data_IF_404515440887
#
_entry.id   IF_404515440887
#
_cell.length_a   1.000
_cell.length_b   1.000
_cell.length_c   1.000
_cell.angle_alpha   90.00
_cell.angle_beta   90.00
_cell.angle_gamma   90.00
#
_symmetry.space_group_name_H-M   'P 1'
#
loop_
_entity.id
_entity.type
_entity.pdbx_description
1 polymer ?
#
# COMPACT_ATOMS: atom_id res chain seq x y z
N UNK A 1 22.25 -9.57 14.63
CA UNK A 1 23.76 -9.05 14.52
C UNK A 1 23.43 -9.34 12.62
N UNK A 2 23.17 -10.23 11.67
CA UNK A 2 22.80 -10.56 10.80
C UNK A 2 21.64 -9.00 9.83
N UNK A 3 20.27 -9.08 10.85
CA UNK A 3 19.52 -8.13 10.25
C UNK A 3 20.38 -6.66 10.52
N UNK A 4 20.71 -6.11 11.58
CA UNK A 4 21.41 -4.67 11.79
C UNK A 4 22.67 -4.62 10.57
N UNK A 5 23.26 -5.86 10.17
CA UNK A 5 24.80 -5.31 8.97
C UNK A 5 23.61 -5.47 7.87
N UNK A 6 22.69 -6.20 7.31
CA UNK A 6 22.02 -5.98 5.92
C UNK A 6 21.13 -4.61 6.24
N UNK A 7 20.60 -3.86 7.15
CA UNK A 7 20.45 -3.11 7.50
C UNK A 7 21.00 -1.59 6.80
N UNK A 8 22.13 -1.07 7.74
CA UNK A 8 23.66 -0.83 7.32
C UNK A 8 23.94 -0.62 6.08
N UNK A 9 24.05 -1.88 5.41
CA UNK A 9 24.05 -1.96 3.68
C UNK A 9 23.52 -1.13 3.30
N UNK A 10 22.23 -1.45 3.83
CA UNK A 10 21.13 -1.09 2.34
C UNK A 10 20.86 0.92 2.94
N UNK A 11 21.23 1.15 3.83
CA UNK A 11 21.30 2.49 4.48
C UNK A 11 22.08 3.11 3.69
N UNK A 12 23.43 2.78 3.39
CA UNK A 12 25.03 3.12 3.20
C UNK A 12 24.07 3.45 1.55
N UNK A 13 24.04 2.26 0.70
CA UNK A 13 24.07 2.21 -0.55
C UNK A 13 22.47 3.37 -1.13
N UNK A 14 21.70 3.15 -0.43
CA UNK A 14 20.60 4.27 -0.28
C UNK A 14 20.79 5.94 -0.18
N UNK A 15 21.54 5.59 0.57
CA UNK A 15 22.13 7.15 0.80
C UNK A 15 23.22 7.64 -0.06
N UNK A 16 24.13 6.99 -0.55
CA UNK A 16 24.96 7.61 -1.71
C UNK A 16 23.99 7.98 -3.26
N UNK A 17 22.83 6.77 -2.72
CA UNK A 17 21.86 7.15 -4.18
C UNK A 17 21.30 8.17 -3.97
N UNK A 18 20.34 8.70 -2.88
CA UNK A 18 19.80 9.79 -1.94
C UNK A 18 20.81 11.16 -2.68
N UNK A 19 22.04 10.86 -2.92
CA UNK A 19 22.76 12.32 -3.16
C UNK A 19 22.89 12.67 -4.18
N UNK A 20 22.71 11.15 -5.23
CA UNK A 20 22.90 11.48 -6.26
C UNK A 20 21.85 11.98 -6.82
N UNK A 21 20.24 11.50 -6.34
CA UNK A 21 19.38 11.95 -6.79
C UNK A 21 18.83 13.42 -6.54
N UNK A 22 19.48 14.00 -5.38
CA UNK A 22 19.42 15.36 -4.96
C UNK A 22 20.48 16.11 -6.01
N UNK A 23 21.39 15.63 -6.43
CA UNK A 23 22.41 16.64 -7.54
C UNK A 23 21.96 16.76 -8.39
N UNK A 24 20.73 15.60 -9.15
CA UNK A 24 20.22 15.59 -10.43
C UNK A 24 19.13 16.13 -10.31
N UNK A 25 18.40 16.69 -9.71
CA UNK A 25 16.56 17.38 -9.92
C UNK A 25 16.16 18.24 -8.20
N UNK A 26 16.43 19.21 -8.25
CA UNK A 26 16.07 20.55 -7.27
C UNK A 26 14.72 20.24 -6.52
N UNK A 27 13.93 19.84 -7.97
CA UNK A 27 12.15 19.26 -7.45
C UNK A 27 11.64 18.44 -8.62
N UNK A 28 10.83 17.17 -8.49
CA UNK A 28 10.64 16.29 -9.00
C UNK A 28 9.01 16.22 -8.71
N UNK A 29 7.96 17.10 -9.68
CA UNK A 29 6.71 16.95 -10.35
C UNK A 29 5.84 16.99 -9.34
N UNK A 30 5.30 16.65 -8.23
CA UNK A 30 4.41 16.72 -7.02
C UNK A 30 5.03 17.18 -5.55
N UNK A 31 6.53 16.85 -5.65
CA UNK A 31 7.44 17.40 -4.54
C UNK A 31 7.58 18.83 -4.54
N UNK A 32 7.30 19.44 -5.85
CA UNK A 32 7.84 20.65 -5.28
C UNK A 32 6.22 21.33 -4.31
N UNK A 33 5.06 20.90 -4.49
CA UNK A 33 4.16 21.31 -3.40
C UNK A 33 4.46 20.66 -1.95
N UNK A 34 4.90 20.09 -1.91
CA UNK A 34 5.40 19.00 -0.58
C UNK A 34 6.59 19.79 -0.39
N UNK A 35 7.56 20.46 -1.07
CA UNK A 35 8.94 21.14 -0.23
C UNK A 35 8.43 22.17 0.05
N UNK A 36 7.77 23.19 -0.58
CA UNK A 36 7.37 24.71 -0.46
C UNK A 36 6.49 24.56 0.45
N UNK A 37 5.74 23.65 1.20
CA UNK A 37 4.53 23.78 2.15
C UNK A 37 5.63 23.01 3.13
N UNK A 38 6.43 21.96 3.20
CA UNK A 38 7.10 21.86 4.29
C UNK A 38 8.27 22.58 5.09
N UNK A 39 8.78 23.75 4.27
CA UNK A 39 9.49 24.75 4.29
C UNK A 39 8.98 25.48 5.14
N UNK A 40 7.22 26.43 4.54
CA UNK A 40 6.96 27.39 5.19
C UNK A 40 6.51 26.56 6.75
N UNK A 41 6.31 25.34 6.95
CA UNK A 41 5.99 25.03 8.50
C UNK A 41 7.65 25.00 9.22
N UNK A 42 8.35 24.18 8.46
CA UNK A 42 10.02 24.30 9.38
C UNK A 42 10.04 25.56 9.71
N UNK A 43 9.78 27.07 8.90
CA UNK A 43 10.13 27.99 9.32
C UNK A 43 8.67 28.84 10.35
N UNK A 44 8.27 27.71 10.68
CA UNK A 44 7.18 28.06 11.93
C UNK A 44 5.70 28.70 11.76
N UNK A 45 5.74 28.89 9.70
CA UNK A 45 4.02 29.28 9.49
C UNK A 45 3.19 28.78 9.05
N UNK A 46 2.70 27.72 10.53
CA UNK A 46 1.78 27.16 10.45
C UNK A 46 0.54 27.25 9.37
N UNK A 47 -0.25 28.99 9.68
CA UNK A 47 -1.47 29.22 9.25
C UNK A 47 -1.79 28.74 7.62
N UNK A 48 -0.22 29.01 6.72
CA UNK A 48 -0.46 28.75 5.45
C UNK A 48 -0.57 27.70 4.53
N UNK A 49 -1.26 27.48 4.23
CA UNK A 49 -1.65 26.17 3.21
C UNK A 49 -1.64 26.40 1.65
N UNK A 50 -1.63 25.78 1.32
CA UNK A 50 -1.03 25.31 -0.02
C UNK A 50 -2.33 24.70 -0.18
N UNK A 51 -3.48 25.21 -1.98
CA UNK A 51 -4.85 24.46 -2.07
C UNK A 51 -4.37 23.43 -3.09
N UNK A 52 -3.27 23.54 -3.12
CA UNK A 52 -3.29 22.19 -3.83
C UNK A 52 -2.84 21.14 -3.43
N UNK A 53 -2.79 21.35 -2.20
CA UNK A 53 -2.18 19.83 -1.26
C UNK A 53 -3.52 18.89 -1.05
N UNK A 54 -3.96 17.98 -1.44
CA UNK A 54 -4.84 17.10 -1.55
C UNK A 54 -4.82 16.63 0.58
N UNK A 55 -4.00 16.05 0.66
CA UNK A 55 -3.18 15.04 1.63
C UNK A 55 -3.79 15.91 2.88
N UNK A 56 -3.87 15.07 4.41
CA UNK A 56 -3.77 15.80 5.47
C UNK A 56 -2.27 16.44 5.60
N UNK A 57 -1.88 16.77 7.34
CA UNK A 57 -0.77 17.64 7.54
C UNK A 57 0.33 16.59 8.00
N UNK A 58 0.07 15.63 8.47
CA UNK A 58 0.81 14.99 8.88
C UNK A 58 2.64 14.91 8.59
N UNK A 59 3.02 14.96 7.16
CA UNK A 59 4.00 15.05 6.59
C UNK A 59 4.76 16.16 7.00
N UNK A 60 4.00 17.39 7.03
CA UNK A 60 4.82 18.45 7.60
C UNK A 60 4.58 18.99 8.92
N UNK A 61 3.91 17.90 9.63
CA UNK A 61 3.89 18.26 11.33
C UNK A 61 5.38 17.58 12.07
N UNK A 62 5.63 16.77 11.12
CA UNK A 62 7.35 16.16 10.93
C UNK A 62 7.80 17.42 11.05
N UNK A 63 8.25 18.21 9.96
CA UNK A 63 9.24 19.42 9.92
C UNK A 63 8.97 19.84 10.80
N UNK A 64 9.15 20.05 11.53
CA UNK A 64 8.84 20.85 12.59
C UNK A 64 9.75 20.61 13.58
N UNK A 65 10.26 19.62 13.78
CA UNK A 65 11.18 18.83 14.70
C UNK A 65 12.65 18.92 13.94
N UNK A 66 12.63 19.56 12.55
CA UNK A 66 14.20 19.24 11.70
C UNK A 66 14.79 20.64 12.67
N UNK A 67 16.04 20.39 12.63
CA UNK A 67 17.07 21.44 13.20
C UNK A 67 17.41 22.53 12.06
N UNK A 68 17.38 22.11 10.59
CA UNK A 68 17.56 22.98 9.55
C UNK A 68 16.52 22.88 8.58
N UNK A 69 16.08 23.61 7.95
CA UNK A 69 14.67 23.94 6.87
C UNK A 69 15.72 24.44 5.67
N UNK A 70 15.68 22.86 5.26
CA UNK A 70 16.19 22.37 3.62
C UNK A 70 15.40 21.51 2.59
N UNK A 71 15.57 21.52 1.52
CA UNK A 71 14.77 20.43 0.80
C UNK A 71 15.95 19.18 0.85
N UNK A 72 17.13 19.17 1.61
CA UNK A 72 17.69 17.90 1.85
C UNK A 72 17.60 17.57 2.99
N UNK A 73 17.30 18.49 3.69
CA UNK A 73 16.53 17.68 5.63
C UNK A 73 14.97 17.75 5.38
N UNK A 74 14.79 17.89 4.47
CA UNK A 74 12.84 17.42 4.27
C UNK A 74 13.28 15.82 3.67
N UNK A 75 13.87 15.58 2.52
CA UNK A 75 13.76 14.48 1.92
C UNK A 75 14.76 13.30 2.73
N UNK A 76 15.29 13.93 4.11
CA UNK A 76 15.87 12.79 4.46
C UNK A 76 15.03 12.37 5.96
N UNK A 77 13.62 12.88 5.83
CA UNK A 77 12.49 12.14 6.26
C UNK A 77 12.50 11.16 5.89
N UNK A 78 12.29 10.98 4.63
CA UNK A 78 11.72 9.78 4.13
C UNK A 78 13.00 8.60 3.81
N UNK A 79 13.91 9.13 3.84
CA UNK A 79 15.12 8.14 3.70
C UNK A 79 14.95 7.33 5.21
N UNK A 80 14.93 8.11 6.33
CA UNK A 80 15.32 8.15 7.77
C UNK A 80 13.76 6.63 8.06
N UNK A 81 12.47 7.23 7.10
CA UNK A 81 11.24 6.72 7.12
C UNK A 81 11.72 4.85 6.63
N UNK A 82 12.33 5.18 5.19
CA UNK A 82 12.59 3.99 4.65
C UNK A 82 13.56 2.57 5.44
N UNK A 83 14.43 3.23 6.21
CA UNK A 83 15.49 2.49 7.56
C UNK A 83 14.01 1.78 8.37
N UNK A 84 13.84 2.75 8.87
CA UNK A 84 12.79 2.65 10.08
C UNK A 84 11.49 1.26 8.67
N UNK A 85 11.13 1.39 8.06
CA UNK A 85 10.23 0.42 7.29
C UNK A 85 11.23 -1.03 7.12
N UNK A 86 12.04 -1.29 6.75
CA UNK A 86 13.29 -2.16 6.78
C UNK A 86 13.38 -2.82 7.69
N UNK A 87 12.95 -2.08 9.08
CA UNK A 87 13.05 -2.70 10.51
C UNK A 87 11.58 -3.20 10.80
N UNK A 88 10.93 -2.70 10.60
CA UNK A 88 9.38 -3.34 10.97
C UNK A 88 9.28 -4.58 9.92
N UNK A 89 9.27 -4.36 8.73
CA UNK A 89 9.04 -5.12 7.65
C UNK A 89 10.10 -6.68 8.12
N UNK A 90 11.60 -6.74 8.60
CA UNK A 90 11.81 -8.06 9.17
C UNK A 90 10.94 -8.28 10.29
N UNK A 91 10.80 -7.54 11.26
CA UNK A 91 9.94 -7.78 12.50
C UNK A 91 8.86 -8.62 12.49
N UNK A 92 7.52 -7.82 11.55
CA UNK A 92 6.59 -8.06 11.23
C UNK A 92 6.74 -9.45 10.53
N UNK A 93 7.72 -9.99 9.65
CA UNK A 93 7.76 -11.24 9.22
C UNK A 93 8.73 -12.42 9.59
N UNK A 94 9.45 -12.56 10.47
CA UNK A 94 9.98 -13.08 11.97
C UNK A 94 8.81 -13.53 12.84
N UNK A 95 7.82 -12.45 13.48
CA UNK A 95 6.82 -12.58 13.84
C UNK A 95 5.47 -13.54 13.11
N UNK A 96 5.52 -13.33 12.32
CA UNK A 96 4.61 -14.19 11.04
C UNK A 96 4.70 -15.69 11.05
N UNK A 97 6.36 -15.80 10.60
CA UNK A 97 7.03 -16.92 10.65
C UNK A 97 7.10 -17.64 11.37
N UNK A 98 7.03 -17.14 12.70
CA UNK A 98 7.21 -18.14 13.91
C UNK A 98 8.62 -19.22 14.14
N UNK A 99 9.75 -18.42 14.20
CA UNK A 99 10.92 -19.27 14.61
C UNK A 99 11.24 -20.99 13.37
N UNK A 100 10.57 -21.16 12.64
CA UNK A 100 10.55 -22.35 12.06
C UNK A 100 11.46 -21.95 10.41
N UNK A 101 11.51 -20.71 9.99
CA UNK A 101 11.72 -20.36 9.16
C UNK A 101 13.23 -20.03 9.17
N UNK A 102 14.47 -20.36 8.28
CA UNK A 102 15.64 -19.49 8.47
C UNK A 102 15.88 -18.28 8.38
N UNK A 103 16.73 -17.91 9.56
CA UNK A 103 16.97 -15.79 9.29
C UNK A 103 17.49 -15.65 7.92
N UNK A 104 17.72 -16.08 7.09
CA UNK A 104 18.43 -15.93 6.10
C UNK A 104 16.98 -15.81 5.10
N UNK A 105 16.21 -16.48 5.27
CA UNK A 105 15.23 -16.65 4.15
C UNK A 105 14.30 -15.39 4.49
N UNK A 106 13.94 -14.93 5.83
CA UNK A 106 13.22 -13.78 6.69
C UNK A 106 14.32 -12.44 5.75
N UNK A 107 15.36 -12.39 5.79
CA UNK A 107 16.47 -11.52 5.34
C UNK A 107 15.95 -11.08 3.97
N UNK A 108 16.21 -12.24 3.71
CA UNK A 108 16.11 -12.18 1.37
C UNK A 108 14.86 -11.69 1.51
N UNK A 109 13.72 -11.93 1.97
CA UNK A 109 12.37 -11.95 1.70
C UNK A 109 11.89 -10.48 1.98
N UNK A 110 12.71 -9.64 3.32
CA UNK A 110 12.63 -8.15 3.75
C UNK A 110 13.13 -7.70 2.54
N UNK A 111 14.52 -7.85 2.06
CA UNK A 111 15.33 -7.09 1.28
C UNK A 111 14.61 -6.86 -0.15
N UNK A 112 13.78 -8.44 -0.49
CA UNK A 112 13.14 -8.05 -1.54
C UNK A 112 11.83 -6.89 -1.56
N UNK A 113 11.15 -7.35 -0.94
CA UNK A 113 9.87 -6.00 -0.35
C UNK A 113 10.77 -4.78 -0.06
N UNK A 114 11.51 -4.20 0.43
CA UNK A 114 12.18 -3.41 0.67
C UNK A 114 12.48 -2.09 -0.86
N UNK A 115 13.44 -3.05 -1.48
CA UNK A 115 13.95 -2.41 -2.79
C UNK A 115 12.51 -3.29 -4.07
N UNK A 116 11.22 -3.18 -3.50
CA UNK A 116 10.37 -2.85 -3.92
C UNK A 116 10.29 -1.40 -5.25
N UNK A 117 10.36 -1.14 -6.73
CA UNK A 117 10.87 -0.41 -6.97
C UNK A 117 10.15 1.02 -7.27
N UNK A 118 9.42 0.81 -7.01
CA UNK A 118 8.55 2.52 -6.56
C UNK A 118 8.61 2.68 -5.13
N UNK A 119 8.50 1.73 -4.39
CA UNK A 119 8.77 2.14 -2.61
C UNK A 119 9.99 2.49 -2.65
N UNK A 120 11.06 2.16 -3.34
CA UNK A 120 12.39 2.30 -3.00
C UNK A 120 13.01 3.67 -4.12
N UNK A 121 12.08 3.74 -5.31
CA UNK A 121 12.26 5.38 -5.29
C UNK A 121 11.82 6.53 -4.65
N UNK A 122 10.36 6.64 -3.88
CA UNK A 122 9.98 7.24 -3.43
C UNK A 122 10.85 7.45 -2.15
N UNK A 123 11.47 6.76 -1.32
CA UNK A 123 12.58 6.79 -0.20
C UNK A 123 13.46 7.76 -0.17
N UNK A 124 13.61 8.53 -1.19
CA UNK A 124 14.72 9.37 -2.02
C UNK A 124 14.13 10.43 -1.96
N UNK A 125 13.27 11.08 -2.52
CA UNK A 125 12.37 12.05 -2.23
C UNK A 125 10.87 12.65 -1.52
N UNK A 126 10.86 13.54 -1.19
CA UNK A 126 10.05 13.87 -0.18
C UNK A 126 8.30 13.82 -0.30
N UNK A 127 8.12 13.10 -0.24
CA UNK A 127 6.56 12.96 -0.14
C UNK A 127 5.89 11.73 0.68
N UNK A 128 4.28 11.83 0.74
CA UNK A 128 3.48 11.27 2.05
C UNK A 128 3.94 9.39 2.12
N UNK A 129 4.10 9.56 1.22
CA UNK A 129 4.06 7.78 0.81
C UNK A 129 4.84 6.67 1.87
N UNK A 130 6.41 6.99 2.08
CA UNK A 130 7.09 6.54 2.75
C UNK A 130 6.58 6.79 4.09
N UNK A 131 6.47 7.86 4.61
CA UNK A 131 6.17 7.75 5.75
C UNK A 131 4.62 7.03 6.11
N UNK A 132 3.62 7.65 5.29
CA UNK A 132 2.51 6.95 5.98
C UNK A 132 2.98 5.22 5.63
N UNK A 133 3.66 4.01 5.23
CA UNK A 133 4.04 3.42 5.20
C UNK A 133 5.03 2.70 6.70
N UNK A 134 5.36 3.61 7.05
CA UNK A 134 6.20 3.65 8.47
C UNK A 134 4.64 3.82 9.51
N UNK A 135 4.10 4.52 9.58
CA UNK A 135 3.18 4.69 10.38
C UNK A 135 1.82 3.63 9.82
N UNK A 136 1.92 2.90 8.52
CA UNK A 136 0.77 1.76 9.01
C UNK A 136 1.61 0.12 9.17
N UNK A 137 2.76 0.43 9.17
CA UNK A 137 3.99 -0.38 9.57
C UNK A 137 4.12 -0.55 10.97
N UNK A 138 3.75 0.46 11.64
CA UNK A 138 3.79 0.32 13.13
C UNK A 138 2.36 -0.47 13.94
N UNK A 139 1.04 0.47 13.19
CA UNK A 139 0.15 0.01 13.62
C UNK A 139 -0.22 -1.19 13.42
N UNK A 140 0.63 -2.15 12.43
CA UNK A 140 0.20 -3.29 12.28
C UNK A 140 1.10 -4.18 13.18
N UNK A 141 2.30 -4.19 13.48
CA UNK A 141 3.30 -4.18 14.18
C UNK A 141 2.54 -4.00 15.53
N UNK A 142 2.11 -3.02 16.43
CA UNK A 142 2.15 -3.17 17.66
C UNK A 142 0.56 -3.81 17.38
N UNK A 143 -0.19 -3.56 16.89
CA UNK A 143 -1.72 -4.74 16.67
C UNK A 143 -1.28 -6.38 16.94
N UNK A 144 0.00 -6.70 16.22
CA UNK A 144 0.39 -8.17 16.84
C UNK A 144 0.74 -8.63 17.57
N UNK A 145 1.21 -7.13 18.34
CA UNK A 145 1.80 -7.32 20.07
C UNK A 145 0.57 -6.78 20.72
N UNK A 146 -0.78 -7.19 20.57
CA UNK A 146 -1.44 -6.67 21.41
C UNK A 146 -1.52 -5.45 21.87
N UNK A 147 -0.88 -4.45 20.92
CA UNK A 147 -0.87 -3.24 22.10
C UNK A 147 -1.80 -2.12 21.52
N UNK A 148 -2.74 -2.16 21.35
CA UNK A 148 -4.07 -1.43 20.81
C UNK A 148 -3.93 -0.25 20.76
N UNK A 149 -4.08 0.05 21.96
CA UNK A 149 -3.43 1.61 22.37
C UNK A 149 -2.44 2.19 21.17
N UNK A 150 -1.20 1.85 21.53
CA UNK A 150 -0.16 2.36 20.87
C UNK A 150 -0.67 2.39 19.50
N UNK A 151 -1.09 1.35 18.61
CA UNK A 151 -1.42 1.09 17.46
C UNK A 151 -2.55 2.10 16.97
N UNK A 152 -3.15 2.45 18.10
CA UNK A 152 -4.26 3.03 17.77
C UNK A 152 -3.63 4.59 17.73
N UNK A 153 -2.80 4.78 18.38
CA UNK A 153 -2.12 6.66 18.09
C UNK A 153 -0.94 6.24 16.37
N UNK A 154 -0.34 5.25 16.35
CA UNK A 154 0.29 5.31 14.61
C UNK A 154 -0.47 4.97 13.85
N UNK A 155 -2.16 4.49 14.13
CA UNK A 155 -2.96 4.81 12.88
C UNK A 155 -3.83 6.01 12.70
N UNK A 156 -3.66 6.94 14.18
CA UNK A 156 -4.12 8.01 13.51
C UNK A 156 -2.60 8.84 12.84
N UNK A 157 -1.63 8.77 13.58
CA UNK A 157 -0.84 9.35 12.62
C UNK A 157 -0.33 8.98 11.20
N UNK A 158 -1.00 7.56 11.04
CA UNK A 158 -1.12 7.20 9.38
C UNK A 158 -2.67 7.75 8.62
N UNK A 159 -3.45 8.00 9.15
CA UNK A 159 -4.52 8.97 8.81
C UNK A 159 -3.96 10.30 8.33
N UNK A 160 -3.20 10.98 9.40
CA UNK A 160 -2.48 12.37 8.92
C UNK A 160 -1.68 12.28 8.04
N UNK A 161 -1.05 11.57 7.41
CA UNK A 161 0.08 11.26 6.32
C UNK A 161 -1.04 10.96 4.88
N UNK A 162 -2.09 10.37 5.18
CA UNK A 162 -3.23 10.03 4.06
C UNK A 162 -4.24 9.75 4.67
N UNK A 163 -5.47 10.21 3.95
CA UNK A 163 -6.80 10.18 4.45
C UNK A 163 -7.42 8.84 4.15
N UNK A 164 -6.68 8.25 3.20
CA UNK A 164 -6.98 6.81 2.69
C UNK A 164 -6.93 5.34 3.34
N UNK A 165 -5.85 6.00 4.38
CA UNK A 165 -5.07 5.34 5.65
C UNK A 165 -6.62 4.48 6.67
N UNK A 166 -7.68 5.61 6.46
CA UNK A 166 -8.38 4.99 7.54
C UNK A 166 -9.24 4.04 7.51
N UNK A 167 -9.01 2.76 5.88
CA UNK A 167 -9.31 1.68 5.08
C UNK A 167 -8.51 0.79 5.88
N UNK A 168 -7.53 1.02 5.86
CA UNK A 168 -6.33 -0.05 6.71
C UNK A 168 -6.58 -0.02 8.69
N UNK A 169 -6.84 1.30 9.21
CA UNK A 169 -7.38 1.26 10.51
C UNK A 169 -8.34 0.06 10.95
N UNK A 170 -9.39 1.12 10.20
CA UNK A 170 -11.11 0.44 10.49
C UNK A 170 -10.71 -1.34 10.30
N UNK A 171 -9.82 -1.59 8.84
CA UNK A 171 -10.05 -2.96 8.77
C UNK A 171 -8.84 -3.65 9.81
N UNK A 172 -7.94 -3.10 10.66
CA UNK A 172 -7.08 -3.97 11.77
C UNK A 172 -8.12 -4.12 12.83
N UNK A 173 -8.90 -2.99 12.99
CA UNK A 173 -9.83 -2.81 13.88
C UNK A 173 -11.30 -4.06 13.94
N UNK A 174 -11.55 -4.32 12.64
CA UNK A 174 -12.31 -5.53 12.13
C UNK A 174 -12.30 -7.00 12.27
N UNK A 175 -10.32 -6.82 11.68
CA UNK A 175 -9.89 -8.19 11.74
C UNK A 175 -9.87 -8.83 13.05
N UNK A 176 -9.58 -7.44 14.27
CA UNK A 176 -9.34 -7.91 15.67
C UNK A 176 -10.26 -8.38 16.45
N UNK A 177 -11.67 -8.07 15.90
CA UNK A 177 -12.86 -8.30 16.93
C UNK A 177 -12.96 -9.41 15.78
N UNK A 178 -13.14 -9.58 14.60
CA UNK A 178 -13.90 -11.07 14.09
C UNK A 178 -12.74 -11.85 14.49
N UNK A 179 -11.70 -12.14 14.93
CA UNK A 179 -10.65 -13.15 15.28
C UNK A 179 -11.10 -13.13 16.87
N UNK A 180 -11.18 -12.05 17.43
CA UNK A 180 -12.08 -12.43 18.94
C UNK A 180 -12.97 -12.58 19.09
N UNK A 181 -14.05 -12.56 18.24
CA UNK A 181 -15.40 -13.30 18.42
C UNK A 181 -15.09 -14.59 18.17
N UNK A 182 -14.52 -15.46 17.09
CA UNK A 182 -14.33 -16.79 16.73
C UNK A 182 -13.01 -17.22 18.02
N UNK A 183 -12.13 -16.82 18.46
CA UNK A 183 -11.43 -17.34 19.63
C UNK A 183 -12.06 -17.85 20.74
N UNK A 184 -13.17 -16.71 21.36
CA UNK A 184 -14.24 -17.08 22.29
C UNK A 184 -15.47 -18.41 22.17
N UNK A 185 -15.64 -18.62 20.92
CA UNK A 185 -16.34 -19.93 20.78
C UNK A 185 -15.19 -20.74 20.70
N UNK A 186 -14.22 -20.91 19.86
CA UNK A 186 -13.20 -21.88 19.48
C UNK A 186 -11.60 -21.59 20.21
N UNK A 187 -11.69 -21.83 21.49
CA UNK A 187 -10.64 -21.50 22.04
C UNK A 187 -9.09 -21.76 21.57
N UNK A 188 -9.64 -22.77 21.26
CA UNK A 188 -7.76 -23.96 20.77
C UNK A 188 -8.01 -24.16 19.27
N UNK A 189 -8.80 -23.02 18.49
CA UNK A 189 -8.64 -22.93 17.20
C UNK A 189 -7.22 -22.59 16.62
N UNK A 190 -6.48 -22.37 15.65
CA UNK A 190 -5.61 -22.35 15.09
C UNK A 190 -6.15 -21.10 14.16
N UNK A 191 -6.02 -19.59 14.67
CA UNK A 191 -7.17 -18.53 13.68
C UNK A 191 -6.40 -18.45 12.27
N UNK A 192 -5.14 -18.94 11.98
CA UNK A 192 -5.20 -18.85 10.34
C UNK A 192 -5.79 -20.29 9.52
N UNK A 193 -6.08 -20.72 10.24
CA UNK A 193 -7.36 -21.92 9.72
C UNK A 193 -8.94 -22.08 9.78
N UNK A 194 -9.20 -20.21 10.21
CA UNK A 194 -10.67 -20.07 10.25
C UNK A 194 -11.32 -19.72 9.23
N UNK A 195 -12.21 -20.29 9.27
CA UNK A 195 -13.11 -20.13 7.80
C UNK A 195 -14.81 -19.31 8.13
N UNK A 196 -15.45 -19.25 6.96
CA UNK A 196 -16.82 -18.50 6.58
C UNK A 196 -17.67 -19.14 7.40
N UNK A 197 -17.62 -20.47 7.59
CA UNK A 197 -18.40 -21.54 8.86
C UNK A 197 -17.97 -20.62 10.24
N UNK A 198 -17.10 -21.17 10.75
CA UNK A 198 -16.52 -20.63 12.08
C UNK A 198 -16.95 -18.68 12.70
N UNK A 199 -17.14 -18.56 11.47
CA UNK A 199 -17.84 -17.06 11.37
C UNK A 199 -19.05 -16.99 11.60
N UNK A 200 -19.70 -17.33 11.08
CA UNK A 200 -20.97 -17.73 10.68
C UNK A 200 -21.37 -18.14 12.15
N UNK A 201 -20.73 -19.28 12.55
CA UNK A 201 -21.22 -19.84 14.12
C UNK A 201 -21.01 -18.62 15.05
N UNK A 202 -19.80 -18.09 14.95
CA UNK A 202 -19.78 -17.07 15.94
C UNK A 202 -20.41 -15.84 16.06
N UNK A 203 -21.09 -15.44 14.82
CA UNK A 203 -21.95 -14.45 15.00
C UNK A 203 -23.06 -14.90 15.66
N UNK A 204 -23.17 -15.75 15.52
CA UNK A 204 -24.81 -16.76 15.76
C UNK A 204 -24.93 -16.98 16.73
N UNK A 205 -23.71 -17.28 17.94
CA UNK A 205 -23.69 -17.65 19.19
C UNK A 205 -23.22 -16.44 19.82
N UNK A 206 -22.96 -15.43 19.59
CA UNK A 206 -23.05 -13.80 20.15
C UNK A 206 -24.23 -13.39 19.99
N UNK A 207 -24.80 -13.04 18.94
CA UNK A 207 -26.40 -12.95 18.60
C UNK A 207 -27.63 -13.63 19.69
N UNK A 208 -27.45 -14.95 20.26
CA UNK A 208 -27.96 -15.58 20.81
C UNK A 208 -28.41 -15.31 22.31
N UNK A 209 -26.70 -14.79 22.84
CA UNK A 209 -26.33 -15.28 23.89
C UNK A 209 -26.27 -13.63 24.70
N UNK A 210 -27.10 -12.92 24.67
CA UNK A 210 -26.54 -12.13 25.82
C UNK A 210 -25.67 -11.61 26.65
N UNK A 211 -25.03 -12.30 27.64
CA UNK A 211 -23.60 -12.25 28.14
C UNK A 211 -22.34 -12.32 27.09
N UNK A 212 -22.19 -13.43 26.37
CA UNK A 212 -21.34 -12.83 25.29
C UNK A 212 -21.30 -11.90 24.48
N UNK A 213 -22.53 -11.15 23.82
CA UNK A 213 -22.45 -9.95 23.45
C UNK A 213 -21.99 -9.06 23.89
N UNK A 214 -22.22 -8.87 25.57
CA UNK A 214 -22.05 -8.22 26.36
C UNK A 214 -20.20 -7.99 26.34
N UNK A 215 -19.89 -9.24 26.94
CA UNK A 215 -18.65 -9.32 26.87
C UNK A 215 -17.93 -9.09 26.02
N UNK A 216 -18.58 -8.95 24.84
CA UNK A 216 -17.32 -8.72 23.34
C UNK A 216 -17.58 -7.35 23.02
N UNK A 217 -18.42 -6.37 23.92
CA UNK A 217 -19.44 -4.71 23.07
C UNK A 217 -17.71 -4.17 24.65
N UNK A 218 -17.93 -4.60 25.85
CA UNK A 218 -17.08 -4.33 26.75
C UNK A 218 -15.37 -4.68 26.44
N UNK A 219 -14.82 -5.63 25.50
CA UNK A 219 -13.59 -5.78 25.51
C UNK A 219 -13.41 -4.83 24.07
N UNK A 220 -14.37 -4.55 23.32
CA UNK A 220 -14.22 -3.50 22.07
C UNK A 220 -13.45 -2.19 22.90
N UNK A 221 -14.54 -1.88 23.86
CA UNK A 221 -15.02 -0.66 24.17
C UNK A 221 -13.83 -0.47 25.55
N UNK A 222 -12.58 -1.58 26.29
CA UNK A 222 -11.47 -1.52 27.07
C UNK A 222 -10.59 -1.41 26.18
N UNK A 223 -10.66 -2.30 25.09
CA UNK A 223 -9.18 -2.76 24.29
C UNK A 223 -8.91 -2.29 22.60
N UNK A 224 -10.36 -1.50 22.30
CA UNK A 224 -10.41 -0.78 21.14
C UNK A 224 -10.67 0.42 20.73
N UNK A 225 -10.59 1.63 22.11
CA UNK A 225 -11.29 2.27 21.94
C UNK A 225 -10.52 3.51 21.17
N UNK A 226 -9.26 3.16 20.71
CA UNK A 226 -8.23 4.10 20.47
C UNK A 226 -8.71 4.23 18.91
N UNK A 227 -9.27 2.86 18.39
CA UNK A 227 -9.58 2.72 16.61
C UNK A 227 -10.59 3.22 16.74
N UNK A 228 -11.87 3.14 17.42
CA UNK A 228 -13.03 3.80 17.55
C UNK A 228 -13.12 5.35 17.32
N UNK A 229 -12.14 6.18 18.25
CA UNK A 229 -11.73 7.47 18.32
C UNK A 229 -11.28 7.89 16.80
N UNK A 230 -10.28 7.19 16.89
CA UNK A 230 -9.91 7.57 14.97
C UNK A 230 -10.82 7.93 13.98
N UNK A 231 -11.69 6.41 13.90
CA UNK A 231 -12.71 6.34 13.19
C UNK A 231 -13.84 7.38 13.45
N UNK A 232 -14.36 7.77 14.69
CA UNK A 232 -15.47 8.45 14.78
C UNK A 232 -14.67 10.55 14.44
N UNK A 233 -13.22 10.33 15.00
CA UNK A 233 -12.45 11.86 14.24
C UNK A 233 -12.41 12.26 12.88
N UNK A 234 -11.97 10.79 12.19
CA UNK A 234 -12.42 10.48 10.71
C UNK A 234 -13.78 10.90 9.87
N UNK A 235 -14.61 10.43 10.71
CA UNK A 235 -16.32 10.67 10.11
C UNK A 235 -16.60 12.02 10.40
N UNK A 236 -16.32 12.72 11.61
CA UNK A 236 -16.57 13.92 12.21
C UNK A 236 -15.75 15.29 11.05
N UNK A 237 -14.39 14.82 10.55
CA UNK A 237 -13.94 15.34 9.34
C UNK A 237 -14.27 15.33 8.15
N UNK A 238 -15.02 14.37 7.76
CA UNK A 238 -15.64 14.17 6.39
C UNK A 238 -17.11 15.25 6.47
N UNK A 239 -17.64 14.73 7.73
CA UNK A 239 -18.83 15.80 7.71
C UNK A 239 -18.41 17.15 7.65
N UNK A 240 -17.55 17.63 8.38
CA UNK A 240 -17.50 18.98 8.42
C UNK A 240 -16.49 19.56 7.22
N UNK A 241 -15.24 18.88 6.35
CA UNK A 241 -14.32 19.24 5.54
C UNK A 241 -15.84 18.94 3.98
N UNK A 242 -16.51 18.31 4.00
CA UNK A 242 -17.51 17.81 2.86
C UNK A 242 -17.34 16.72 1.79
N UNK A 243 -15.56 16.78 1.73
CA UNK A 243 -15.11 15.86 1.21
C UNK A 243 -13.78 14.48 1.75
N UNK A 244 -13.30 13.47 0.69
CA UNK A 244 -12.38 13.19 1.33
C UNK A 244 -10.84 13.25 1.18
N UNK A 245 -10.45 14.91 0.73
CA UNK A 245 -9.38 15.69 0.29
C UNK A 245 -9.70 16.88 0.93
N UNK A 246 -8.34 17.50 1.33
CA UNK A 246 -8.33 18.80 2.46
C UNK A 246 -8.63 19.71 0.99
N UNK A 247 -7.11 19.79 0.19
CA UNK A 247 -7.24 20.68 -0.82
C UNK A 247 -8.00 20.13 -2.53
N UNK A 248 -7.64 20.55 -3.42
CA UNK A 248 -8.07 19.90 -4.81
C UNK A 248 -8.93 19.86 -5.35
N UNK A 249 -10.32 20.17 -3.86
CA UNK A 249 -11.40 19.03 -4.11
C UNK A 249 -12.04 18.66 -5.66
N UNK A 250 -12.06 19.72 -6.93
CA UNK A 250 -12.79 19.21 -7.99
C UNK A 250 -11.88 18.34 -8.81
N UNK A 251 -10.81 18.40 -8.30
CA UNK A 251 -9.60 17.74 -9.09
C UNK A 251 -10.13 16.19 -8.84
N UNK A 252 -10.78 15.89 -7.58
CA UNK A 252 -10.57 14.50 -6.90
C UNK A 252 -11.47 14.36 -6.24
N UNK A 253 -12.97 14.36 -6.78
CA UNK A 253 -14.41 13.71 -6.73
C UNK A 253 -14.44 12.38 -6.92
N UNK A 254 -14.50 12.02 -5.46
CA UNK A 254 -14.34 10.11 -5.46
C UNK A 254 -15.65 9.32 -6.09
N UNK A 255 -15.16 9.02 -7.08
CA UNK A 255 -16.01 8.53 -8.04
C UNK A 255 -15.56 6.77 -7.86
N UNK A 256 -16.83 6.02 -8.30
CA UNK A 256 -16.68 4.54 -8.43
C UNK A 256 -15.73 3.94 -9.81
N UNK A 257 -14.55 3.79 -9.80
CA UNK A 257 -13.72 3.16 -10.72
C UNK A 257 -13.23 1.64 -10.11
N UNK A 258 -13.56 0.86 -10.70
CA UNK A 258 -13.21 -0.61 -10.36
C UNK A 258 -12.25 -1.24 -11.37
N UNK A 259 -11.44 -0.60 -11.98
CA UNK A 259 -10.44 -0.91 -12.82
C UNK A 259 -9.68 -1.09 -12.37
N UNK A 260 -9.63 -0.04 -11.16
CA UNK A 260 -8.18 0.25 -10.27
C UNK A 260 -7.69 -1.07 -9.56
N UNK A 261 -8.53 -2.46 -9.30
CA UNK A 261 -8.55 -3.48 -8.82
C UNK A 261 -7.49 -3.87 -10.30
N UNK A 262 -7.70 -4.11 -11.18
CA UNK A 262 -6.94 -4.89 -12.47
C UNK A 262 -5.95 -4.09 -12.43
N UNK A 263 -6.11 -3.45 -12.49
CA UNK A 263 -4.21 -2.07 -12.92
C UNK A 263 -3.29 -2.68 -11.34
N UNK A 264 -4.23 -3.06 -10.06
CA UNK A 264 -3.46 -3.44 -9.12
C UNK A 264 -3.04 -4.83 -9.07
N UNK A 265 -4.17 -5.41 -9.78
CA UNK A 265 -3.03 -7.02 -9.86
C UNK A 265 -2.16 -6.93 -10.89
N UNK A 266 -1.99 -6.32 -12.14
CA UNK A 266 -1.16 -6.04 -12.53
C UNK A 266 0.39 -5.43 -12.10
N UNK A 267 0.17 -4.66 -11.04
CA UNK A 267 1.28 -4.09 -10.34
C UNK A 267 1.44 -5.31 -9.81
N UNK A 268 1.07 -6.19 -9.11
CA UNK A 268 1.24 -7.71 -8.23
C UNK A 268 2.00 -8.30 -9.03
N UNK A 269 1.08 -8.73 -10.68
CA UNK A 269 2.11 -9.76 -11.35
C UNK A 269 3.69 -9.43 -11.83
N UNK A 270 3.77 -7.55 -11.94
CA UNK A 270 5.00 -7.14 -12.97
C UNK A 270 5.95 -7.14 -11.15
N UNK A 271 6.13 -7.22 -10.24
CA UNK A 271 6.78 -6.87 -8.79
C UNK A 271 6.60 -7.81 -7.90
N UNK A 272 5.27 -8.74 -7.82
CA UNK A 272 5.77 -9.87 -6.88
C UNK A 272 5.55 -11.06 -7.75
N UNK A 273 6.53 -11.46 -8.21
CA UNK A 273 6.94 -12.54 -8.87
C UNK A 273 7.34 -13.79 -8.11
N UNK A 274 7.27 -13.73 -6.56
CA UNK A 274 7.33 -14.47 -5.43
C UNK A 274 5.63 -15.23 -5.51
N UNK A 275 4.77 -14.22 -5.27
CA UNK A 275 3.57 -14.24 -5.55
C UNK A 275 2.87 -15.50 -6.15
N UNK A 276 3.25 -15.54 -7.97
CA UNK A 276 2.40 -16.15 -9.06
C UNK A 276 3.39 -16.99 -8.98
N UNK A 277 4.84 -17.08 -9.52
CA UNK A 277 6.06 -18.12 -10.10
C UNK A 277 5.73 -19.73 -9.44
N UNK A 278 5.45 -19.69 -7.99
CA UNK A 278 5.47 -21.25 -7.64
C UNK A 278 3.98 -21.73 -7.21
N UNK A 279 3.39 -20.79 -7.66
CA UNK A 279 2.19 -21.97 -8.42
C UNK A 279 1.36 -21.60 -9.80
N UNK A 280 2.80 -21.46 -10.39
CA UNK A 280 2.24 -20.97 -12.42
C UNK A 280 2.18 -22.61 -12.41
N UNK A 281 2.57 -23.74 -12.48
CA UNK A 281 2.21 -24.75 -12.74
C UNK A 281 1.14 -25.63 -12.13
N UNK A 282 0.25 -25.47 -10.70
CA UNK A 282 -0.74 -25.93 -10.26
C UNK A 282 -1.66 -24.72 -10.82
N UNK A 283 -2.05 -23.21 -10.95
CA UNK A 283 -2.71 -22.72 -11.99
C UNK A 283 -3.24 -23.75 -13.37
N UNK A 284 -1.97 -23.69 -13.67
CA UNK A 284 -2.27 -24.58 -15.33
C UNK A 284 -3.11 -25.92 -14.98
N UNK A 285 -2.59 -26.42 -14.26
CA UNK A 285 -3.25 -27.86 -13.87
C UNK A 285 -4.75 -27.60 -14.04
N UNK A 286 -5.35 -26.33 -13.09
CA UNK A 286 -6.35 -26.31 -12.89
C UNK A 286 -7.90 -25.94 -13.98
N UNK A 287 -6.54 -24.83 -14.77
CA UNK A 287 -7.27 -24.48 -16.57
C UNK A 287 -7.51 -26.15 -17.08
N UNK A 288 -7.60 -26.92 -16.79
CA UNK A 288 -8.35 -28.64 -17.66
C UNK A 288 -9.70 -28.92 -17.33
N UNK A 289 -10.12 -27.84 -15.72
CA UNK A 289 -11.24 -28.48 -15.29
C UNK A 289 -12.37 -27.38 -15.98
N UNK A 290 -13.33 -28.06 -16.40
CA UNK A 290 -14.56 -27.17 -16.88
C UNK A 290 -15.03 -26.43 -16.17
N UNK A 291 -15.32 -26.96 -14.83
CA UNK A 291 -15.72 -25.81 -13.96
C UNK A 291 -14.95 -24.24 -13.90
N UNK A 292 -13.65 -24.99 -13.81
CA UNK A 292 -12.85 -23.33 -13.95
C UNK A 292 -13.18 -22.54 -14.93
N UNK A 293 -13.03 -23.65 -16.33
CA UNK A 293 -13.44 -22.74 -17.17
C UNK A 293 -14.19 -21.68 -17.49
N UNK A 294 -15.55 -22.37 -17.08
CA UNK A 294 -17.19 -21.35 -17.08
C UNK A 294 -16.89 -20.58 -16.34
N UNK A 295 -16.29 -20.78 -15.01
CA UNK A 295 -16.24 -19.00 -13.80
C UNK A 295 -15.07 -18.31 -14.62
N UNK A 296 -13.78 -18.44 -15.18
CA UNK A 296 -13.29 -18.01 -16.04
C UNK A 296 -14.17 -17.10 -17.23
N UNK A 297 -15.96 -17.62 -17.98
CA UNK A 297 -15.96 -16.89 -18.66
C UNK A 297 -16.97 -16.09 -18.59
N UNK A 298 -17.88 -16.15 -17.17
CA UNK A 298 -18.32 -15.65 -16.93
C UNK A 298 -17.84 -14.66 -16.35
N UNK A 299 -16.08 -14.89 -15.50
CA UNK A 299 -15.72 -13.51 -15.04
C UNK A 299 -15.15 -12.26 -15.98
N UNK A 300 -15.32 -13.26 -17.12
CA UNK A 300 -14.29 -12.31 -18.69
C UNK A 300 -15.31 -11.53 -19.03
N UNK A 301 -16.78 -11.97 -18.99
CA UNK A 301 -18.30 -11.14 -19.57
C UNK A 301 -18.34 -9.98 -18.42
N UNK A 302 -18.57 -10.08 -16.94
CA UNK A 302 -18.55 -9.18 -16.08
C UNK A 302 -17.19 -8.26 -16.24
N UNK A 303 -16.16 -8.74 -16.51
CA UNK A 303 -15.04 -7.99 -16.79
C UNK A 303 -14.84 -7.10 -18.02
N UNK A 304 -15.68 -7.47 -18.93
CA UNK A 304 -15.85 -7.12 -20.05
C UNK A 304 -16.94 -5.58 -19.85
N UNK A 305 -18.11 -6.04 -19.12
CA UNK A 305 -19.14 -4.73 -18.89
C UNK A 305 -18.46 -3.79 -17.90
N UNK A 306 -17.58 -4.44 -16.62
CA UNK A 306 -16.66 -3.28 -16.20
C UNK A 306 -16.27 -2.28 -16.85
N UNK A 307 -15.18 -3.16 -17.70
CA UNK A 307 -13.97 -2.01 -18.89
C UNK A 307 -14.94 -1.08 -19.35
N UNK A 308 -16.04 -1.83 -20.29
CA UNK A 308 -16.60 -0.43 -20.55
C UNK A 308 -17.77 0.37 -20.37
N UNK A 309 -18.02 0.17 -19.06
CA UNK A 309 -18.84 1.29 -18.57
C UNK A 309 -18.28 1.86 -17.39
N UNK A 310 -17.11 1.37 -16.62
CA UNK A 310 -16.38 1.92 -15.99
C UNK A 310 -14.95 2.40 -15.82
N UNK A 311 -14.06 2.13 -17.17
CA UNK A 311 -12.51 2.90 -16.98
C UNK A 311 -12.63 4.29 -17.31
N UNK A 312 -12.40 4.92 -15.82
CA UNK A 312 -12.18 6.37 -15.50
C UNK A 312 -10.58 6.89 -16.56
N UNK A 313 -10.65 7.68 -17.16
CA UNK A 313 -9.38 8.41 -17.39
C UNK A 313 -9.13 9.78 -17.36
N UNK A 314 -8.18 9.92 -16.21
CA UNK A 314 -8.04 11.05 -15.83
C UNK A 314 -7.45 11.75 -16.71
N UNK A 315 -7.59 13.17 -16.61
CA UNK A 315 -6.78 14.12 -17.26
C UNK A 315 -5.09 14.03 -17.22
N UNK A 316 -5.15 14.17 -16.02
CA UNK A 316 -3.13 14.30 -15.95
C UNK A 316 -2.58 12.59 -16.48
N UNK A 317 -3.60 11.84 -16.30
CA UNK A 317 -2.55 10.94 -16.91
C UNK A 317 -2.47 10.70 -18.57
N UNK A 318 -3.09 11.79 -19.22
CA UNK A 318 -2.94 11.81 -20.51
C UNK A 318 -1.79 13.50 -20.45
N UNK A 319 -2.04 13.97 -19.78
CA UNK A 319 -1.07 15.27 -20.12
C UNK A 319 0.13 15.17 -19.57
N UNK A 320 0.46 14.08 -17.76
CA UNK A 320 2.16 14.15 -17.96
C UNK A 320 3.02 13.43 -18.59
N UNK A 321 3.75 13.57 -19.03
CA UNK A 321 4.71 12.41 -19.85
C UNK A 321 5.70 12.50 -18.68
N UNK A 322 5.96 12.87 -17.32
CA UNK A 322 6.96 12.53 -16.74
C UNK A 322 6.93 11.13 -15.97
N UNK A 323 5.48 10.66 -16.18
CA UNK A 323 5.01 9.71 -15.52
C UNK A 323 5.33 8.03 -16.43
N UNK A 324 5.73 6.80 -15.83
CA UNK A 324 5.61 6.03 -16.68
C UNK A 324 4.26 5.64 -17.59
N UNK A 325 2.95 5.69 -16.59
CA UNK A 325 2.08 5.33 -16.39
C UNK A 325 1.30 6.40 -17.58
N UNK A 326 1.57 7.06 -18.03
CA UNK A 326 1.64 7.92 -19.41
C UNK A 326 2.00 7.72 -20.84
N UNK A 327 3.12 6.55 -20.64
CA UNK A 327 3.27 6.27 -22.00
C UNK A 327 3.06 4.84 -22.30
N UNK A 328 2.28 3.23 -20.91
CA UNK A 328 1.91 3.09 -20.80
C UNK A 328 0.29 3.10 -21.79
N UNK A 329 -0.15 4.00 -21.00
CA UNK A 329 -1.23 4.77 -21.72
C UNK A 329 -1.52 5.45 -22.55
N UNK A 330 -0.83 5.93 -23.16
CA UNK A 330 -0.58 6.80 -24.40
C UNK A 330 0.23 5.75 -26.06
N UNK A 331 0.48 4.67 -25.37
CA UNK A 331 1.04 3.83 -26.50
C UNK A 331 0.24 2.72 -27.07
N UNK A 332 -0.66 2.41 -25.48
CA UNK A 332 -1.48 0.91 -25.75
C UNK A 332 -2.92 1.54 -25.56
N UNK A 333 -3.48 1.83 -24.30
CA UNK A 333 -4.63 1.37 -23.97
C UNK A 333 -5.34 2.97 -24.53
N UNK A 334 -5.16 3.65 -24.29
CA UNK A 334 -5.59 5.02 -25.52
C UNK A 334 -5.39 5.23 -27.17
N UNK A 335 -4.29 4.29 -27.46
CA UNK A 335 -3.70 4.17 -28.74
C UNK A 335 -4.56 2.55 -29.73
N UNK A 336 -4.96 2.11 -29.26
CA UNK A 336 -5.60 0.73 -29.19
C UNK A 336 -6.57 0.52 -28.55
N UNK A 337 -8.30 0.77 -28.83
CA UNK A 337 -9.68 0.33 -28.28
C UNK A 337 -9.62 -1.05 -27.58
N UNK A 338 -9.05 -2.01 -28.43
CA UNK A 338 -9.62 -3.18 -27.95
C UNK A 338 -8.33 -4.11 -27.25
N UNK A 339 -7.38 -3.41 -26.61
CA UNK A 339 -6.37 -3.73 -26.09
C UNK A 339 -6.76 -3.64 -24.51
N UNK A 340 -7.45 -2.76 -23.87
CA UNK A 340 -8.22 -2.56 -22.61
C UNK A 340 -8.81 -4.10 -22.04
N UNK A 341 -9.40 -5.09 -23.26
CA UNK A 341 -10.42 -6.14 -23.19
C UNK A 341 -9.15 -7.56 -23.45
N UNK A 342 -8.19 -6.89 -24.93
CA UNK A 342 -7.48 -8.10 -24.16
C UNK A 342 -6.18 -8.31 -22.96
N UNK A 343 -6.30 -7.62 -22.03
CA UNK A 343 -5.61 -7.67 -21.01
C UNK A 343 -6.61 -8.07 -20.04
N UNK A 344 -7.46 -8.53 -20.28
CA UNK A 344 -8.75 -9.27 -18.95
C UNK A 344 -8.07 -10.73 -18.94
N UNK A 345 -7.66 -11.09 -19.32
CA UNK A 345 -6.92 -13.04 -18.99
C UNK A 345 -5.74 -12.72 -18.40
N UNK A 346 -5.19 -12.07 -18.53
CA UNK A 346 -3.99 -11.37 -17.38
C UNK A 346 -4.47 -10.58 -15.93
N UNK A 347 -5.48 -9.82 -16.02
CA UNK A 347 -6.32 -9.54 -14.83
C UNK A 347 -7.18 -10.56 -14.09
N UNK A 348 -7.56 -11.63 -15.08
CA UNK A 348 -8.15 -12.69 -14.24
C UNK A 348 -6.85 -13.85 -13.59
N UNK A 349 -5.88 -13.89 -14.27
CA UNK A 349 -4.47 -14.40 -13.66
C UNK A 349 -4.32 -13.46 -12.39
N UNK A 350 -3.88 -12.29 -12.65
CA UNK A 350 -3.49 -11.44 -11.05
C UNK A 350 -4.75 -11.02 -10.54
N UNK A 351 -5.47 -11.32 -10.44
CA UNK A 351 -6.59 -11.33 -9.12
C UNK A 351 -6.76 -12.39 -8.10
N UNK A 352 -6.67 -13.68 -9.56
CA UNK A 352 -6.61 -15.32 -8.89
C UNK A 352 -5.38 -15.12 -8.10
N UNK A 353 -4.07 -15.08 -7.90
CA UNK A 353 -2.63 -15.05 -7.43
C UNK A 353 -2.67 -14.06 -6.27
N UNK A 354 -3.68 -13.08 -6.37
CA UNK A 354 -3.39 -11.83 -5.30
C UNK A 354 -4.79 -12.85 -4.30
N UNK A 355 -6.05 -13.43 -4.52
CA UNK A 355 -6.74 -13.64 -3.56
C UNK A 355 -5.92 -15.54 -2.81
N UNK A 356 -5.32 -16.27 -3.98
CA UNK A 356 -4.92 -17.76 -3.46
C UNK A 356 -3.41 -17.33 -2.26
N UNK A 357 -3.05 -15.93 -2.41
CA UNK A 357 -1.64 -15.51 -1.89
C UNK A 357 -2.01 -15.25 -0.43
N UNK A 358 -3.90 -14.55 -0.16
CA UNK A 358 -4.39 -14.37 1.47
C UNK A 358 -4.35 -15.26 2.20
N UNK A 359 -3.08 -15.74 2.87
CA UNK A 359 -3.07 -16.52 4.38
C UNK A 359 -3.42 -15.99 5.71
N UNK A 360 -3.84 -16.27 6.38
CA UNK A 360 -4.26 -15.78 7.83
C UNK A 360 -5.84 -16.26 7.82
N UNK A 361 -5.92 -15.69 9.25
CA UNK A 361 -7.75 -15.48 9.36
C UNK A 361 -8.75 -15.26 8.55
N UNK A 362 -10.13 -15.68 8.79
CA UNK A 362 -11.20 -15.22 8.23
C UNK A 362 -11.26 -13.63 8.59
N UNK A 363 -11.15 -13.26 9.29
CA UNK A 363 -10.57 -11.54 9.36
C UNK A 363 -9.51 -10.84 8.63
N UNK A 364 -8.79 -11.50 8.97
CA UNK A 364 -7.69 -10.58 7.80
C UNK A 364 -8.01 -10.92 6.20
N UNK A 365 -8.08 -12.05 5.87
CA UNK A 365 -8.57 -11.76 4.38
C UNK A 365 -9.95 -11.04 4.31
N UNK A 366 -10.87 -10.69 5.35
CA UNK A 366 -12.03 -9.80 5.29
C UNK A 366 -11.73 -8.10 4.83
N UNK A 367 -10.81 -8.17 5.98
CA UNK A 367 -9.99 -6.74 6.37
C UNK A 367 -9.50 -6.40 5.09
N UNK A 368 -8.15 -7.54 4.38
CA UNK A 368 -7.38 -6.87 2.87
C UNK A 368 -8.65 -6.31 1.97
N UNK A 369 -9.75 -7.39 2.06
CA UNK A 369 -10.68 -7.47 0.77
C UNK A 369 -11.26 -6.14 0.77
N UNK A 370 -11.62 -5.65 1.97
CA UNK A 370 -12.84 -4.71 1.98
C UNK A 370 -11.57 -2.99 2.32
N UNK A 371 -10.29 -3.30 2.61
CA UNK A 371 -9.41 -2.06 2.42
C UNK A 371 -8.88 -2.27 1.35
N UNK A 372 -9.12 -2.43 0.24
CA UNK A 372 -8.66 -2.66 -0.93
C UNK A 372 -9.68 -1.68 -1.96
N UNK A 373 -10.60 -2.65 -1.50
CA UNK A 373 -11.69 -2.11 -2.67
C UNK A 373 -12.05 -0.53 -1.75
N UNK A 374 -12.53 -0.30 -1.08
CA UNK A 374 -12.63 1.26 -0.27
C UNK A 374 -11.18 2.04 -0.60
N UNK A 375 -10.14 1.24 -1.18
CA UNK A 375 -8.83 2.55 -1.15
C UNK A 375 -8.98 2.49 -2.60
N UNK A 376 -9.26 1.51 -3.42
CA UNK A 376 -8.66 1.58 -4.77
C UNK A 376 -10.45 2.32 -5.57
N UNK A 377 -11.05 1.66 -5.55
CA UNK A 377 -12.14 1.68 -6.33
C UNK A 377 -12.95 3.03 -6.39
N UNK A 378 -12.65 4.00 -5.16
CA UNK A 378 -12.72 5.18 -4.94
C UNK A 378 -11.70 6.51 -5.76
N UNK A 379 -10.92 6.07 -6.56
CA UNK A 379 -9.96 6.75 -6.63
C UNK A 379 -9.80 6.80 -8.83
N UNK A 380 -9.78 8.19 -8.84
CA UNK A 380 -10.14 8.35 -10.43
C UNK A 380 -8.82 8.19 -11.30
N UNK A 381 -7.27 8.89 -10.57
CA UNK A 381 -6.16 8.96 -11.13
C UNK A 381 -5.63 7.63 -10.95
N UNK A 382 -4.74 6.51 -11.85
CA UNK A 382 -3.87 5.57 -11.86
C UNK A 382 -2.96 6.36 -11.18
N UNK A 383 -2.25 5.59 -10.55
CA UNK A 383 -0.76 6.19 -10.15
C UNK A 383 -0.18 4.85 -9.33
N UNK A 384 1.05 4.37 -9.54
CA UNK A 384 1.88 2.88 -9.08
C UNK A 384 1.70 3.16 -7.84
N UNK A 385 2.03 4.28 -6.52
CA UNK A 385 2.70 4.56 -5.39
C UNK A 385 1.16 4.21 -4.75
N UNK A 386 -0.55 4.10 -5.21
CA UNK A 386 -1.41 4.03 -4.29
C UNK A 386 -1.55 2.06 -4.05
N UNK A 387 -0.74 1.68 -4.82
CA UNK A 387 -0.72 0.19 -4.95
C UNK A 387 0.30 -0.38 -3.68
N UNK A 388 1.00 0.86 -3.28
CA UNK A 388 1.95 0.04 -2.41
C UNK A 388 1.77 -0.35 -0.59
N UNK A 389 0.96 0.11 -0.59
CA UNK A 389 0.77 -0.17 0.85
C UNK A 389 -0.46 -1.88 1.34
N UNK A 390 -1.21 -1.74 0.00
CA UNK A 390 -1.85 -3.21 -0.20
C UNK A 390 -1.18 -4.21 -0.86
N UNK A 391 -0.08 -3.83 -1.71
CA UNK A 391 0.58 -5.23 -1.95
C UNK A 391 2.22 -5.27 -0.95
N UNK A 392 2.36 -4.44 -0.36
CA UNK A 392 3.00 -4.53 0.87
C UNK A 392 2.50 -5.53 1.90
N UNK A 393 1.61 -5.62 2.34
CA UNK A 393 0.43 -6.24 3.04
C UNK A 393 -0.07 -7.39 3.00
N UNK A 394 -0.14 -7.74 1.40
CA UNK A 394 0.35 -9.01 0.94
C UNK A 394 1.19 -9.73 0.77
N UNK A 395 1.97 -8.96 0.88
CA UNK A 395 3.71 -9.70 0.68
C UNK A 395 3.96 -10.51 2.42
N UNK A 396 3.81 -9.44 2.82
CA UNK A 396 4.12 -9.68 4.60
C UNK A 396 3.24 -10.38 5.27
N UNK A 397 2.01 -10.96 4.69
CA UNK A 397 0.96 -11.82 5.36
C UNK A 397 0.75 -13.59 4.80
N UNK A 398 1.50 -13.12 3.13
CA UNK A 398 1.86 -14.47 2.60
C UNK A 398 2.55 -15.14 3.45
N UNK A 399 2.33 -16.68 3.01
CA UNK A 399 3.08 -17.86 4.21
C UNK A 399 3.32 -18.26 2.97
N UNK A 400 4.33 -19.54 3.71
CA UNK A 400 5.09 -20.32 2.77
C UNK A 400 5.98 -19.68 1.65
N UNK A 401 7.10 -18.85 1.30
CA UNK A 401 8.09 -18.62 0.75
C UNK A 401 9.10 -19.35 0.43
N UNK A 402 8.90 -20.13 -0.63
CA UNK A 402 10.70 -20.62 -0.87
C UNK A 402 12.01 -19.45 -1.40
N UNK A 403 12.44 -19.78 -0.85
CA UNK A 403 14.11 -18.59 -0.90
C UNK A 403 13.93 -18.55 -2.22
N UNK A 404 14.28 -19.58 -3.48
CA UNK A 404 14.53 -19.61 -5.13
C UNK A 404 13.64 -18.45 -5.53
N UNK A 405 12.06 -17.86 -4.72
CA UNK A 405 11.36 -17.22 -6.16
C UNK A 405 11.70 -16.10 -5.45
N UNK A 406 11.80 -15.57 -3.80
CA UNK A 406 11.90 -14.53 -3.30
C UNK A 406 13.84 -13.74 -3.96
N UNK A 407 14.54 -15.03 -4.29
CA UNK A 407 15.82 -14.35 -4.67
C UNK A 407 15.16 -14.29 -6.16
N UNK A 408 14.23 -14.56 -6.30
CA UNK A 408 14.28 -14.21 -8.30
C UNK A 408 13.76 -12.35 -8.24
N UNK A 409 12.67 -12.39 -7.23
CA UNK A 409 11.95 -11.50 -6.72
C UNK A 409 13.06 -10.23 -6.44
N UNK A 410 14.04 -10.23 -6.11
CA UNK A 410 14.61 -9.84 -5.74
C UNK A 410 15.91 -8.93 -6.76
N UNK A 411 16.25 -10.02 -7.44
CA UNK A 411 16.66 -10.05 -8.92
C UNK A 411 16.19 -8.36 -10.07
N UNK A 412 14.94 -9.11 -9.57
CA UNK A 412 14.62 -8.24 -10.70
C UNK A 412 14.03 -7.04 -10.24
N UNK A 413 13.69 -6.50 -9.08
CA UNK A 413 13.74 -5.49 -8.22
C UNK A 413 14.99 -5.00 -8.43
N UNK A 414 15.89 -5.47 -8.36
CA UNK A 414 17.34 -4.66 -8.37
C UNK A 414 17.72 -3.97 -10.04
N UNK A 415 17.16 -4.88 -10.73
CA UNK A 415 17.36 -4.41 -12.02
C UNK A 415 16.22 -3.37 -12.79
N UNK A 416 15.20 -3.57 -12.44
CA UNK A 416 14.07 -2.54 -12.38
C UNK A 416 14.26 -1.53 -12.01
N UNK A 417 14.87 -1.33 -10.40
CA UNK A 417 15.74 0.20 -10.32
C UNK A 417 16.82 0.48 -10.87
N UNK A 418 17.59 -0.36 -10.84
CA UNK A 418 18.75 -0.03 -11.62
C UNK A 418 18.03 0.58 -13.51
N UNK A 419 17.50 0.51 -14.16
CA UNK A 419 17.32 0.77 -14.75
C UNK A 419 15.73 2.20 -15.31
N UNK A 420 15.72 2.15 -13.80
CA UNK A 420 14.77 3.60 -13.60
C UNK A 420 15.56 4.53 -13.01
N UNK A 421 16.76 4.19 -12.05
CA UNK A 421 18.06 5.10 -11.99
C UNK A 421 18.52 5.70 -13.35
N UNK A 422 18.88 5.02 -13.97
CA UNK A 422 19.15 4.64 -15.37
C UNK A 422 18.74 6.05 -16.41
N UNK A 423 16.96 5.37 -16.42
CA UNK A 423 16.25 6.78 -16.86
C UNK A 423 16.06 7.78 -16.73
N UNK A 424 15.98 8.24 -15.31
CA UNK A 424 15.72 8.93 -14.33
C UNK A 424 16.95 10.26 -14.54
N UNK A 425 18.28 9.54 -14.66
CA UNK A 425 19.34 10.51 -14.81
C UNK A 425 19.94 10.44 -16.36
N UNK A 426 19.59 9.82 -16.82
CA UNK A 426 19.70 10.09 -18.59
C UNK A 426 18.94 11.54 -19.46
N UNK A 427 17.80 10.24 -18.81
CA UNK A 427 16.42 11.60 -19.78
C UNK A 427 15.97 12.82 -18.80
N UNK A 428 15.99 14.00 -19.54
CA UNK A 428 15.60 15.22 -19.60
C UNK A 428 14.40 15.64 -20.01
N UNK A 429 13.21 16.53 -19.77
CA UNK A 429 12.23 16.41 -20.25
C UNK A 429 11.78 18.06 -19.67
N UNK A 430 11.93 18.94 -21.08
CA UNK A 430 11.56 20.28 -20.95
C UNK A 430 9.97 20.72 -20.28
N UNK A 431 9.51 21.38 -19.67
CA UNK A 431 8.30 22.05 -19.54
C UNK A 431 7.88 23.64 -19.45
N UNK A 432 7.60 24.12 -19.98
CA UNK A 432 8.04 25.42 -19.92
C UNK A 432 7.83 26.28 -18.58
N UNK A 433 6.93 25.76 -17.80
CA UNK A 433 6.52 25.95 -16.44
C UNK A 433 7.18 25.99 -15.27
N UNK A 434 8.67 25.44 -15.90
CA UNK A 434 9.49 24.67 -15.11
C UNK A 434 10.94 25.40 -15.63
N UNK A 435 11.92 25.90 -14.99
CA UNK A 435 13.23 26.49 -14.92
C UNK A 435 14.23 25.32 -15.58
N UNK A 436 14.14 24.35 -14.64
CA UNK A 436 14.60 23.30 -14.77
C UNK A 436 14.24 21.79 -15.30
N UNK A 437 15.24 21.34 -15.98
CA UNK A 437 14.12 20.09 -16.70
C UNK A 437 14.01 18.81 -15.73
N UNK A 438 12.69 17.97 -16.20
CA UNK A 438 12.09 17.44 -15.70
C UNK A 438 12.19 16.39 -15.79
N UNK A 439 12.59 15.24 -14.64
CA UNK A 439 12.65 13.55 -15.26
C UNK A 439 11.40 12.66 -15.11
N UNK A 440 12.14 11.62 -15.72
CA UNK A 440 10.82 10.48 -16.02
C UNK A 440 10.45 9.44 -14.25
N UNK A 441 9.62 9.37 -13.84
CA UNK A 441 9.98 8.90 -12.48
C UNK A 441 8.31 7.54 -12.80
N UNK A 442 8.20 6.68 -11.42
CA UNK A 442 7.06 5.98 -11.55
C UNK A 442 5.31 6.53 -11.64
#
# INVERSE_FOLDING_TARGET
>A
MHSSILIGFYSIITLILFDKVYQTSQSIIDELFHINQGLTYCYGFYQEWNPKITTLPGLYLITIFLPRCSVFTLRMISFVCSIINFYFIIEIRSNIEKKKSDDYDILLNSLSIVLLPPMYFFSLIYYTDIPAITTILSTIYFSMKSQHVLSSICGFLSVLMRQTNICWVAGILGMNIIDAMIAKVYPNIDLKKSSTKHLYVAIKNHLKKPKMLYELILKILINFYGYIIVILCFVLFLILNGSIVVGDKQAHVATIHLPQLFYFSLFTLVFGTSIWLPNLKKNLIHLRNIKCLLIIFFTMIIMVVIIQQNTIVHPYLLADNRHYTFYIWNRFYGRYWFFKYTMIPVYIFGLYNVYASLSGSIGFKIFYTFSILLTFCLQTLIEVRYFLIPFLILRLFKNNHEKKWSFMELIINILINFLTFKIFFSIKINWPEFQEPQRIIW
#
